data_IF_685063057872
#
_entry.id   IF_685063057872
#
_cell.length_a   1.000
_cell.length_b   1.000
_cell.length_c   1.000
_cell.angle_alpha   90.00
_cell.angle_beta   90.00
_cell.angle_gamma   90.00
#
_symmetry.space_group_name_H-M   'P 1'
#
loop_
_entity.id
_entity.type
_entity.pdbx_description
1 polymer ?
#
# COMPACT_ATOMS: atom_id res chain seq x y z
N UNK A 1 9.75 16.35 -0.51
CA UNK A 1 8.97 15.41 0.03
C UNK A 1 9.00 14.57 -0.52
N UNK A 2 9.30 13.28 -0.04
CA UNK A 2 9.84 11.65 -0.25
C UNK A 2 8.28 11.30 -0.92
N UNK A 3 8.12 11.10 -1.53
CA UNK A 3 6.99 10.40 -1.87
C UNK A 3 6.88 8.98 -1.20
N UNK A 4 7.56 8.00 -1.53
CA UNK A 4 7.94 6.75 -0.69
C UNK A 4 7.55 7.10 0.77
N UNK A 5 8.13 7.74 1.33
CA UNK A 5 7.92 7.42 2.58
C UNK A 5 6.36 8.33 3.38
N UNK A 6 6.23 9.07 2.23
CA UNK A 6 4.41 10.02 2.80
C UNK A 6 3.27 8.57 2.66
N UNK A 7 3.77 7.70 1.39
CA UNK A 7 2.52 7.06 1.30
C UNK A 7 2.69 5.98 2.34
N UNK A 8 3.81 5.28 2.44
CA UNK A 8 4.12 4.14 4.06
C UNK A 8 3.18 4.79 5.28
N UNK A 9 3.64 6.08 4.91
CA UNK A 9 2.41 6.65 6.56
C UNK A 9 1.27 6.69 6.48
N UNK A 10 0.74 7.02 5.12
CA UNK A 10 -0.57 6.61 4.65
C UNK A 10 -0.85 5.11 4.95
N UNK A 11 -0.57 4.62 4.15
CA UNK A 11 -0.84 2.99 4.68
C UNK A 11 -0.64 2.18 5.88
N UNK A 12 0.12 2.63 6.88
CA UNK A 12 0.26 2.69 7.93
C UNK A 12 -1.00 2.97 9.19
N UNK A 13 -1.32 4.35 8.05
CA UNK A 13 -2.68 4.75 8.99
C UNK A 13 -3.86 4.01 8.46
N UNK A 14 -3.70 3.50 7.89
CA UNK A 14 -5.01 2.54 6.80
C UNK A 14 -4.81 1.62 7.21
N UNK A 15 -3.89 0.62 7.08
CA UNK A 15 -4.59 -0.76 7.48
C UNK A 15 -4.42 -1.31 8.92
N UNK A 16 -5.28 -2.26 9.05
CA UNK A 16 -6.07 -2.71 10.45
C UNK A 16 -4.93 -3.81 11.24
N UNK A 17 -3.69 -3.86 10.77
CA UNK A 17 -2.87 -4.57 11.57
C UNK A 17 -1.46 -4.39 11.53
N UNK A 18 -0.47 -4.53 12.46
CA UNK A 18 0.85 -4.28 11.89
C UNK A 18 1.66 -4.60 10.76
N UNK A 19 2.08 -3.99 10.40
CA UNK A 19 3.39 -3.91 9.69
C UNK A 19 4.37 -4.37 9.87
N UNK A 20 5.21 -5.69 9.49
CA UNK A 20 6.51 -6.15 10.09
C UNK A 20 7.60 -6.09 8.89
N UNK A 21 6.79 -6.47 7.94
CA UNK A 21 8.41 -6.09 6.90
C UNK A 21 7.65 -5.62 5.59
N UNK A 22 8.37 -4.77 4.74
CA UNK A 22 7.91 -3.86 3.66
C UNK A 22 9.13 -4.32 2.63
N UNK A 23 8.87 -5.15 1.51
CA UNK A 23 9.65 -5.21 0.21
C UNK A 23 9.29 -4.42 -0.97
N UNK A 24 10.41 -3.86 -1.03
CA UNK A 24 10.41 -2.94 -2.51
C UNK A 24 11.58 -3.11 -3.36
N UNK A 25 11.38 -2.52 -4.68
CA UNK A 25 12.35 -2.11 -5.74
C UNK A 25 13.81 -1.41 -5.37
N UNK A 26 14.30 -1.28 -5.82
CA UNK A 26 15.72 -0.53 -5.62
C UNK A 26 15.56 0.86 -6.47
N UNK A 27 14.11 1.26 -6.55
CA UNK A 27 14.18 3.01 -7.28
C UNK A 27 14.24 4.01 -5.99
N UNK A 28 14.58 5.06 -6.73
CA UNK A 28 14.61 6.31 -5.57
C UNK A 28 14.12 6.51 -4.87
N UNK A 29 12.50 6.34 -5.09
CA UNK A 29 11.53 6.50 -3.97
C UNK A 29 11.56 5.50 -2.33
N UNK A 30 12.63 4.60 -2.83
CA UNK A 30 12.67 3.59 -1.71
C UNK A 30 13.66 3.34 -1.19
N UNK A 31 14.72 3.71 -1.49
CA UNK A 31 16.44 3.82 -1.56
C UNK A 31 16.90 4.60 -2.00
N UNK A 32 18.18 4.84 -1.56
CA UNK A 32 19.60 5.79 -2.55
C UNK A 32 20.08 4.95 -2.76
N UNK A 33 20.83 5.33 -4.32
CA UNK A 33 20.90 4.77 -5.27
C UNK A 33 22.40 3.73 -4.56
N UNK A 34 22.44 2.54 -5.26
CA UNK A 34 23.50 1.43 -4.83
C UNK A 34 24.95 2.22 -4.77
N UNK A 35 25.15 3.31 -5.16
CA UNK A 35 26.41 3.82 -4.93
C UNK A 35 27.05 4.63 -4.11
N UNK A 36 25.48 5.28 -2.91
CA UNK A 36 25.56 5.62 -2.18
C UNK A 36 25.23 5.42 -0.59
N UNK A 37 24.79 3.90 -0.70
CA UNK A 37 24.04 2.67 0.29
C UNK A 37 24.82 2.21 1.48
N UNK A 38 26.47 3.05 0.95
CA UNK A 38 27.39 1.90 2.00
C UNK A 38 28.19 3.62 2.13
N UNK A 39 28.73 3.90 3.94
CA UNK A 39 29.72 4.18 4.65
C UNK A 39 28.82 5.32 5.60
N UNK A 40 29.56 5.79 6.05
CA UNK A 40 29.23 6.77 7.41
C UNK A 40 27.77 7.68 7.33
N UNK A 41 28.09 8.00 5.90
CA UNK A 41 26.93 8.87 5.64
C UNK A 41 25.98 8.78 5.26
N UNK A 42 25.64 7.66 4.53
CA UNK A 42 24.65 6.80 4.29
C UNK A 42 23.80 6.64 5.54
N UNK A 43 24.85 5.52 6.65
CA UNK A 43 24.05 5.49 7.83
C UNK A 43 23.57 6.38 8.52
N UNK A 44 23.72 7.78 8.77
CA UNK A 44 23.97 8.90 9.51
C UNK A 44 22.52 9.36 8.98
N UNK A 45 22.70 9.48 7.33
CA UNK A 45 21.59 10.42 6.71
C UNK A 45 20.19 9.36 6.83
N UNK A 46 20.09 8.12 6.71
CA UNK A 46 19.47 7.68 6.88
C UNK A 46 18.28 7.83 5.37
N UNK A 47 18.09 7.02 4.36
CA UNK A 47 16.74 7.19 3.47
C UNK A 47 15.14 7.59 3.72
N UNK A 48 14.50 8.62 3.25
CA UNK A 48 13.32 9.15 3.75
C UNK A 48 12.60 8.03 4.15
N UNK A 49 12.37 6.97 3.50
CA UNK A 49 11.54 5.25 3.21
C UNK A 49 11.97 4.57 4.81
N UNK A 50 13.57 4.67 4.78
CA UNK A 50 14.25 3.78 5.52
C UNK A 50 13.87 4.39 7.06
N UNK A 51 13.90 5.01 7.16
CA UNK A 51 13.56 6.13 8.82
C UNK A 51 12.10 5.89 9.20
N UNK A 52 10.98 5.96 8.52
CA UNK A 52 9.83 6.02 8.80
C UNK A 52 9.61 4.39 8.85
N UNK A 53 10.43 2.97 8.85
CA UNK A 53 10.28 1.78 8.70
C UNK A 53 11.05 1.43 10.18
N UNK A 54 12.28 2.14 10.23
CA UNK A 54 13.01 2.12 11.93
C UNK A 54 11.85 2.45 12.93
N UNK A 55 11.20 3.90 12.77
CA UNK A 55 10.30 4.69 13.33
C UNK A 55 9.08 3.82 14.05
N UNK A 56 8.90 2.49 13.13
CA UNK A 56 7.64 1.95 13.04
C UNK A 56 7.76 0.41 13.02
N UNK A 57 9.42 -0.37 13.87
CA UNK A 57 9.76 -1.25 13.88
C UNK A 57 9.66 -2.18 12.64
N UNK A 58 9.64 -1.55 11.17
CA UNK A 58 9.24 -2.53 10.02
C UNK A 58 10.77 -2.65 9.64
N UNK A 59 10.69 -4.07 9.06
CA UNK A 59 11.71 -4.21 8.50
C UNK A 59 11.91 -4.45 6.74
N UNK A 60 12.82 -2.91 6.33
CA UNK A 60 12.65 -2.97 4.82
C UNK A 60 13.55 -3.87 4.00
N UNK A 61 13.02 -4.93 3.07
CA UNK A 61 13.39 -5.24 2.69
C UNK A 61 13.73 -4.85 1.04
N UNK A 62 14.73 -5.35 0.43
CA UNK A 62 14.75 -5.09 -0.87
C UNK A 62 15.41 -5.98 -2.03
N UNK A 63 14.56 -6.12 -3.06
CA UNK A 63 14.76 -7.11 -4.06
C UNK A 63 16.04 -7.01 -4.59
N UNK A 64 16.56 -8.31 -4.84
CA UNK A 64 18.34 -8.37 -5.06
C UNK A 64 18.35 -7.66 -6.96
N UNK A 65 19.07 -6.89 -7.10
CA UNK A 65 19.31 -7.02 -8.53
C UNK A 65 19.64 -8.18 -9.51
N UNK A 66 18.82 -7.65 -10.52
CA UNK A 66 18.91 -9.62 -11.25
C UNK A 66 17.49 -10.18 -11.30
N UNK A 67 16.86 -10.59 -9.92
CA UNK A 67 15.86 -11.02 -9.35
C UNK A 67 14.02 -10.04 -9.44
N UNK A 68 13.92 -9.97 -10.45
CA UNK A 68 12.05 -9.65 -11.35
C UNK A 68 11.80 -10.29 -10.85
N UNK A 69 11.28 -11.48 -10.62
CA UNK A 69 10.24 -12.12 -10.10
C UNK A 69 9.78 -11.85 -8.51
N UNK A 70 11.02 -11.42 -7.50
CA UNK A 70 10.66 -11.36 -6.06
C UNK A 70 9.31 -9.69 -6.33
N UNK A 71 9.57 -9.32 -7.46
CA UNK A 71 8.56 -8.02 -7.53
C UNK A 71 7.53 -8.52 -8.07
N UNK A 72 7.27 -9.57 -8.65
CA UNK A 72 6.44 -10.14 -9.36
C UNK A 72 4.60 -10.03 -9.11
N UNK A 73 4.58 -9.85 -7.99
CA UNK A 73 3.32 -9.56 -7.10
C UNK A 73 3.05 -8.23 -7.73
N UNK A 74 3.36 -7.07 -7.13
CA UNK A 74 3.12 -5.72 -7.33
C UNK A 74 3.21 -5.57 -8.38
N UNK A 75 4.28 -6.03 -9.72
CA UNK A 75 4.33 -5.30 -11.16
C UNK A 75 2.88 -6.58 -11.84
N UNK A 76 2.09 -7.55 -11.53
CA UNK A 76 1.11 -8.23 -11.61
C UNK A 76 -0.12 -7.45 -11.31
N UNK A 77 -0.18 -7.35 -9.87
CA UNK A 77 -1.58 -6.16 -9.83
C UNK A 77 -1.08 -4.81 -10.44
N UNK A 78 -0.16 -3.81 -10.55
CA UNK A 78 -0.12 -2.54 -11.47
C UNK A 78 -0.39 -2.91 -12.93
N UNK A 79 -0.12 -3.99 -13.28
CA UNK A 79 -0.89 -4.49 -14.50
C UNK A 79 -2.00 -4.92 -14.89
N UNK A 80 -2.87 -5.63 -14.01
CA UNK A 80 -4.12 -6.09 -13.99
C UNK A 80 -4.83 -4.47 -13.71
N UNK A 81 -4.64 -3.44 -13.08
CA UNK A 81 -4.96 -2.07 -12.41
C UNK A 81 -4.75 -1.55 -13.85
N UNK A 82 -4.25 -1.63 -14.92
CA UNK A 82 -3.52 -0.67 -15.99
C UNK A 82 -4.34 -1.38 -17.02
N UNK A 83 -4.50 -2.57 -17.39
CA UNK A 83 -5.44 -3.01 -18.33
C UNK A 83 -6.81 -3.10 -17.99
N UNK A 84 -7.29 -3.10 -16.78
CA UNK A 84 -8.77 -2.20 -16.14
C UNK A 84 -9.09 -1.19 -16.03
N UNK A 85 -7.93 -0.12 -16.77
CA UNK A 85 -8.39 1.48 -16.60
C UNK A 85 -7.75 2.11 -17.59
N UNK A 86 -6.38 2.69 -17.68
CA UNK A 86 -5.74 3.36 -18.86
C UNK A 86 -5.72 2.55 -20.32
N UNK A 87 -5.59 1.14 -20.60
CA UNK A 87 -5.52 0.49 -21.67
C UNK A 87 -6.91 0.22 -22.17
N UNK A 88 -7.71 0.03 -21.56
CA UNK A 88 -9.19 0.01 -21.73
C UNK A 88 -10.33 1.11 -21.99
N UNK A 89 -9.92 2.64 -21.35
CA UNK A 89 -10.54 3.45 -21.27
C UNK A 89 -9.93 5.06 -21.87
N UNK A 90 -10.50 5.81 -22.28
CA UNK A 90 -9.65 7.18 -22.18
C UNK A 90 -10.25 8.18 -20.57
N UNK A 91 -9.94 8.95 -20.21
CA UNK A 91 -9.92 9.67 -19.21
C UNK A 91 -10.06 11.39 -19.80
N UNK A 92 -10.77 11.95 -19.35
CA UNK A 92 -10.26 13.54 -19.50
C UNK A 92 -9.69 14.27 -18.64
N UNK A 93 -9.37 13.87 -17.43
CA UNK A 93 -8.46 14.55 -16.62
C UNK A 93 -8.08 12.91 -15.66
N UNK A 94 -7.05 13.41 -14.63
CA UNK A 94 -6.46 12.44 -13.76
C UNK A 94 -7.47 12.38 -12.50
N UNK A 95 -8.78 13.44 -12.47
CA UNK A 95 -9.19 13.07 -10.99
C UNK A 95 -10.42 11.76 -11.59
N UNK A 96 -10.46 11.63 -13.17
CA UNK A 96 -11.40 10.60 -13.44
C UNK A 96 -10.96 9.11 -13.51
N UNK A 97 -9.67 9.34 -14.06
CA UNK A 97 -8.32 8.01 -13.65
C UNK A 97 -8.72 7.25 -11.78
N UNK A 98 -8.36 8.93 -11.38
CA UNK A 98 -8.33 8.53 -9.78
C UNK A 98 -9.57 7.80 -9.50
N UNK A 99 -10.78 8.46 -9.82
CA UNK A 99 -12.03 7.86 -9.29
C UNK A 99 -12.34 6.33 -10.10
N UNK A 100 -11.68 6.47 -10.94
CA UNK A 100 -12.28 4.92 -11.62
C UNK A 100 -10.88 3.87 -10.89
N UNK A 101 -9.84 4.47 -10.81
CA UNK A 101 -8.85 3.44 -9.75
C UNK A 101 -9.15 3.03 -8.27
N UNK A 102 -10.26 3.69 -7.97
CA UNK A 102 -10.32 3.69 -6.27
C UNK A 102 -11.76 2.90 -6.45
N UNK A 103 -12.73 3.42 -7.75
CA UNK A 103 -13.53 2.07 -7.56
C UNK A 103 -13.23 0.64 -8.12
N UNK A 104 -12.07 0.52 -8.86
CA UNK A 104 -11.84 -0.84 -9.10
C UNK A 104 -10.60 -1.44 -7.51
N UNK A 105 -10.33 -0.83 -6.76
CA UNK A 105 -9.55 -0.88 -5.53
C UNK A 105 -11.15 -1.71 -4.57
N UNK A 106 -12.30 -0.62 -4.81
CA UNK A 106 -13.43 -1.41 -3.72
C UNK A 106 -13.55 -2.59 -4.18
N UNK A 107 -14.00 -2.32 -5.76
CA UNK A 107 -14.89 -3.75 -6.44
C UNK A 107 -13.66 -5.05 -6.17
N UNK A 108 -12.42 -4.35 -6.14
CA UNK A 108 -11.01 -5.90 -5.78
C UNK A 108 -11.30 -6.64 -4.55
N UNK A 109 -11.32 -5.22 -3.27
CA UNK A 109 -11.11 -5.59 -2.10
C UNK A 109 -13.13 -6.45 -1.55
N UNK A 110 -13.64 -5.48 -2.23
CA UNK A 110 -14.78 -6.06 -1.48
C UNK A 110 -16.04 -7.09 -2.25
N UNK A 111 -15.84 -7.09 -3.67
CA UNK A 111 -16.23 -7.84 -4.08
C UNK A 111 -15.63 -9.06 -5.18
N UNK A 112 -14.94 -8.70 -5.19
CA UNK A 112 -13.90 -9.81 -6.28
C UNK A 112 -13.14 -10.87 -5.18
N UNK A 113 -13.96 -12.29 -5.56
CA UNK A 113 -13.73 -13.51 -5.10
C UNK A 113 -12.43 -14.12 -5.58
N UNK A 114 -11.23 -14.49 -4.85
CA UNK A 114 -9.87 -15.04 -4.93
C UNK A 114 -9.91 -15.99 -5.04
N UNK A 115 -9.20 -17.15 -5.85
CA UNK A 115 -9.15 -18.66 -5.58
C UNK A 115 -7.78 -18.78 -4.84
N UNK A 116 -6.73 -17.43 -4.65
CA UNK A 116 -5.65 -17.56 -3.73
C UNK A 116 -6.30 -17.63 -2.25
N UNK A 117 -7.29 -16.95 -2.23
CA UNK A 117 -8.15 -16.59 -0.98
C UNK A 117 -9.16 -17.74 -0.81
N UNK A 118 -8.82 -18.96 -0.85
CA UNK A 118 -10.13 -20.09 -0.99
C UNK A 118 -11.42 -19.12 -1.50
N UNK A 119 -11.49 -18.48 -2.27
CA UNK A 119 -12.88 -18.38 -2.97
C UNK A 119 -13.42 -17.21 -1.87
N UNK A 120 -12.33 -16.57 -1.36
CA UNK A 120 -13.44 -15.56 -0.46
C UNK A 120 -12.44 -14.07 -1.19
N UNK A 121 -13.22 -13.08 -0.92
CA UNK A 121 -12.82 -11.34 -1.11
C UNK A 121 -11.80 -11.20 0.16
N UNK A 122 -10.61 -10.19 -0.83
CA UNK A 122 -9.98 -9.58 0.09
C UNK A 122 -10.03 -9.18 2.08
N UNK A 123 -11.38 -8.77 1.85
CA UNK A 123 -11.62 -7.90 3.07
C UNK A 123 -12.41 -9.68 3.97
N UNK A 124 -12.74 -10.47 3.38
CA UNK A 124 -13.44 -11.49 3.87
C UNK A 124 -12.05 -12.40 4.83
N UNK A 125 -11.00 -12.10 4.14
CA UNK A 125 -9.27 -13.00 4.33
C UNK A 125 -9.08 -12.18 5.66
N UNK A 126 -9.30 -10.82 5.69
CA UNK A 126 -8.88 -9.80 6.47
C UNK A 126 -9.66 -9.85 7.94
N UNK A 127 -10.94 -10.08 7.52
CA UNK A 127 -11.85 -10.48 9.00
C UNK A 127 -11.70 -11.44 9.42
N UNK A 128 -11.30 -12.66 8.71
CA UNK A 128 -11.04 -14.08 9.03
C UNK A 128 -9.48 -14.40 9.92
N UNK A 129 -8.38 -13.53 9.52
CA UNK A 129 -7.25 -13.49 9.85
C UNK A 129 -7.49 -13.08 11.30
N UNK A 130 -8.12 -11.91 11.67
CA UNK A 130 -8.82 -11.12 12.93
C UNK A 130 -9.45 -12.03 13.44
N UNK A 131 -10.28 -12.74 13.45
CA UNK A 131 -10.98 -13.55 13.82
C UNK A 131 -10.16 -14.81 14.84
N UNK A 132 -9.30 -14.99 14.07
CA UNK A 132 -8.17 -16.19 13.79
C UNK A 132 -6.96 -15.32 15.53
N UNK A 133 -6.53 -14.26 15.04
CA UNK A 133 -5.73 -13.50 15.72
C UNK A 133 -6.13 -11.94 15.68
N UNK A 134 -6.44 -11.57 16.96
CA UNK A 134 -7.23 -10.33 16.28
C UNK A 134 -5.52 -9.32 17.32
N UNK A 135 -4.63 -9.93 18.33
CA UNK A 135 -3.50 -8.92 18.71
C UNK A 135 -2.98 -8.93 18.01
N UNK A 136 -2.74 -8.85 16.66
CA UNK A 136 -2.03 -8.25 15.65
C UNK A 136 -2.56 -7.39 14.95
N UNK A 137 -3.80 -6.82 14.94
CA UNK A 137 -4.67 -6.22 14.05
C UNK A 137 -4.53 -4.81 15.31
N UNK A 138 -4.50 -3.44 15.22
CA UNK A 138 -4.96 -2.37 16.12
C UNK A 138 -6.86 -1.51 15.80
N UNK A 139 -7.13 -1.98 14.83
CA UNK A 139 -8.82 -1.68 13.94
C UNK A 139 -9.13 -2.72 13.55
N UNK A 140 -10.68 -2.63 14.43
CA UNK A 140 -11.40 -4.56 14.37
C UNK A 140 -11.75 -3.91 12.89
N UNK A 141 -11.36 -4.96 12.20
CA UNK A 141 -11.27 -4.64 10.62
C UNK A 141 -12.77 -4.64 9.63
N UNK A 142 -13.72 -5.04 10.67
CA UNK A 142 -15.42 -5.01 10.28
C UNK A 142 -15.44 -3.66 10.25
N UNK A 143 -14.94 -2.44 10.97
CA UNK A 143 -15.11 -1.10 10.47
C UNK A 143 -14.44 -0.32 9.33
N UNK A 144 -15.37 -0.53 8.15
CA UNK A 144 -14.86 -0.52 6.61
C UNK A 144 -13.96 1.16 6.81
N UNK A 145 -12.31 0.10 6.45
CA UNK A 145 -11.47 0.59 6.14
C UNK A 145 -11.31 1.33 4.76
N UNK A 146 -11.68 2.67 4.52
CA UNK A 146 -11.43 3.38 3.09
C UNK A 146 -10.41 3.46 2.35
N UNK A 147 -9.13 2.82 2.91
CA UNK A 147 -7.90 2.49 2.39
C UNK A 147 -6.64 3.62 2.39
N UNK A 148 -5.44 3.67 2.00
CA UNK A 148 -4.30 5.01 2.39
C UNK A 148 -4.93 6.50 1.05
N UNK A 149 -5.48 6.03 0.98
CA UNK A 149 -5.93 7.29 -0.15
C UNK A 149 -7.64 8.01 -0.27
N UNK A 150 -7.41 8.51 1.05
CA UNK A 150 -8.92 9.39 1.59
C UNK A 150 -8.49 10.49 1.19
N UNK A 151 -8.23 10.92 -0.04
CA UNK A 151 -8.44 12.46 -0.04
C UNK A 151 -9.34 13.72 0.72
N UNK A 152 -10.21 12.70 1.46
CA UNK A 152 -11.04 13.21 2.59
C UNK A 152 -10.20 13.95 4.18
N UNK A 153 -9.03 14.31 4.05
CA UNK A 153 -8.48 14.38 5.02
C UNK A 153 -8.48 16.14 4.39
N UNK A 154 -7.92 16.82 3.52
CA UNK A 154 -7.70 17.97 2.78
C UNK A 154 -9.60 18.25 3.00
N UNK A 155 -9.97 18.68 3.96
CA UNK A 155 -11.27 19.62 4.16
C UNK A 155 -12.48 18.69 3.32
N UNK A 156 -13.18 18.53 4.76
CA UNK A 156 -14.70 18.45 4.25
C UNK A 156 -15.22 18.44 6.02
N UNK A 157 -16.22 19.78 6.21
CA UNK A 157 -16.89 19.78 7.60
C UNK A 157 -17.28 18.33 8.26
N UNK A 158 -17.72 18.29 9.86
CA UNK A 158 -18.44 17.06 9.73
C UNK A 158 -19.77 17.27 9.22
N UNK A 159 -20.63 16.38 9.18
CA UNK A 159 -21.98 15.90 8.62
C UNK A 159 -22.28 15.59 10.06
N UNK A 160 -23.44 16.53 10.93
CA UNK A 160 -23.85 15.86 12.39
C UNK A 160 -23.81 14.63 11.84
N UNK A 161 -24.74 13.66 12.14
CA UNK A 161 -25.80 13.06 12.37
C UNK A 161 -27.15 13.10 12.96
N UNK A 162 -28.02 13.55 11.80
CA UNK A 162 -29.42 12.96 12.26
C UNK A 162 -29.97 11.78 12.22
#
# INVERSE_FOLDING_TARGET
>A
MAIGAAFLRGVLAAFPYQLRAVLTDNGIAFADAPRHRSGPTARYRGHAFDRVCWEHGIEHRLTKPYHPWTNGQAERMNRTVKDATVKAFHYPDLAALQAHVLAFVRAYNFAKHLKALRWRTPFQAACDAWTKNPAIFTINPHHLIPGPNNSTLAGTAAVPLA
#
